data_IF_483456930074
#
_entry.id   IF_483456930074
#
_cell.length_a   1.000
_cell.length_b   1.000
_cell.length_c   1.000
_cell.angle_alpha   90.00
_cell.angle_beta   90.00
_cell.angle_gamma   90.00
#
_symmetry.space_group_name_H-M   'P 1'
#
loop_
_entity.id
_entity.type
_entity.pdbx_description
1 polymer ?
#
# COMPACT_ATOMS: atom_id res chain seq x y z
N UNK A 1 -62.01 8.38 -14.04
CA UNK A 1 -62.11 9.58 -13.72
C UNK A 1 -61.47 9.29 -12.23
N UNK A 2 -60.69 10.03 -11.97
CA UNK A 2 -59.88 10.78 -10.91
C UNK A 2 -59.25 9.40 -9.85
N UNK A 3 -58.19 9.32 -9.56
CA UNK A 3 -57.48 9.01 -8.34
C UNK A 3 -56.58 10.04 -7.92
N UNK A 4 -57.36 10.68 -6.85
CA UNK A 4 -56.53 11.40 -6.11
C UNK A 4 -55.27 11.18 -4.98
N UNK A 5 -53.94 11.60 -5.45
CA UNK A 5 -52.50 11.57 -4.52
C UNK A 5 -53.14 11.90 -3.12
N UNK A 6 -52.18 11.17 -2.64
CA UNK A 6 -51.80 11.72 -1.16
C UNK A 6 -50.51 12.25 -1.22
N UNK A 7 -50.91 13.71 -0.54
CA UNK A 7 -49.87 14.64 -0.02
C UNK A 7 -48.97 14.10 1.24
N UNK A 8 -47.78 13.86 1.48
CA UNK A 8 -47.27 14.04 2.56
C UNK A 8 -46.60 14.83 3.01
N UNK A 9 -47.65 15.75 3.99
CA UNK A 9 -47.20 16.96 4.14
C UNK A 9 -45.64 17.03 5.69
N UNK A 10 -44.54 17.31 5.07
CA UNK A 10 -43.60 17.00 5.63
C UNK A 10 -43.54 18.28 6.70
N UNK A 11 -43.20 18.33 7.87
CA UNK A 11 -43.53 19.42 9.13
C UNK A 11 -42.10 19.46 9.39
N UNK A 12 -41.41 20.80 8.76
CA UNK A 12 -40.15 21.00 9.15
C UNK A 12 -40.50 21.51 10.63
N UNK A 13 -39.88 20.94 11.65
CA UNK A 13 -39.75 21.11 13.29
C UNK A 13 -38.09 21.90 13.13
N UNK A 14 -38.27 22.81 13.61
CA UNK A 14 -37.18 24.20 13.46
C UNK A 14 -36.64 23.60 15.05
N UNK A 15 -35.72 22.36 15.28
CA UNK A 15 -35.79 22.08 17.00
C UNK A 15 -34.49 23.06 16.92
N UNK A 16 -34.57 23.92 18.01
CA UNK A 16 -33.59 25.20 19.05
C UNK A 16 -32.54 24.02 18.83
N UNK A 17 -31.17 24.60 18.12
CA UNK A 17 -30.11 23.36 18.54
C UNK A 17 -29.53 23.26 19.70
N UNK A 18 -29.72 23.03 20.74
CA UNK A 18 -28.85 21.66 21.46
C UNK A 18 -27.87 21.46 20.86
N UNK A 19 -26.43 21.78 20.50
CA UNK A 19 -25.55 21.06 19.91
C UNK A 19 -24.63 19.84 20.79
N UNK A 20 -25.22 18.84 20.33
CA UNK A 20 -24.52 17.77 20.88
C UNK A 20 -22.85 17.86 20.96
N UNK A 21 -22.78 17.81 21.92
CA UNK A 21 -21.10 17.86 22.21
C UNK A 21 -20.75 17.38 20.79
N UNK A 22 -19.48 17.31 20.48
CA UNK A 22 -18.36 16.93 19.42
C UNK A 22 -18.08 15.13 19.83
N UNK A 23 -18.27 14.12 18.98
CA UNK A 23 -18.13 12.74 19.57
C UNK A 23 -16.61 12.91 19.92
N UNK A 24 -16.43 12.11 20.84
CA UNK A 24 -14.70 12.22 21.39
C UNK A 24 -13.90 11.41 20.50
N UNK A 25 -12.52 12.27 20.70
CA UNK A 25 -11.18 11.44 19.65
C UNK A 25 -11.58 10.25 19.48
N UNK A 26 -10.90 9.53 18.66
CA UNK A 26 -10.62 8.10 19.13
C UNK A 26 -9.34 7.89 19.37
N UNK A 27 -8.37 8.44 18.99
CA UNK A 27 -7.06 8.91 20.05
C UNK A 27 -6.67 10.57 19.36
N UNK A 28 -5.79 10.69 20.45
CA UNK A 28 -4.96 11.82 20.48
C UNK A 28 -3.27 11.80 21.07
N UNK A 29 -2.55 12.66 20.64
CA UNK A 29 -1.61 12.94 21.37
C UNK A 29 -1.75 13.17 22.86
N UNK A 30 -1.00 13.32 23.39
CA UNK A 30 -0.37 13.91 25.07
C UNK A 30 0.04 15.24 25.10
N UNK A 31 0.27 15.97 24.47
CA UNK A 31 -0.12 17.07 24.27
C UNK A 31 -1.33 18.30 23.53
N UNK A 32 -1.88 17.11 22.99
CA UNK A 32 -2.99 17.56 21.84
C UNK A 32 -3.15 18.10 21.02
N UNK A 33 -1.80 18.44 20.22
CA UNK A 33 -1.46 19.10 19.26
C UNK A 33 -2.01 17.70 17.94
N UNK A 34 -2.46 16.55 18.06
CA UNK A 34 -2.97 15.51 16.99
C UNK A 34 -4.23 14.99 17.76
N UNK A 35 -5.30 14.93 17.02
CA UNK A 35 -6.09 13.84 17.08
C UNK A 35 -6.88 13.20 15.67
N UNK A 36 -6.79 11.88 15.93
CA UNK A 36 -7.56 10.69 15.43
C UNK A 36 -9.16 10.95 15.54
N UNK A 37 -9.81 12.00 14.46
CA UNK A 37 -11.45 11.75 14.94
C UNK A 37 -12.09 10.85 14.21
N UNK A 38 -11.92 10.41 13.59
CA UNK A 38 -12.25 9.20 12.92
C UNK A 38 -11.77 8.31 12.20
N UNK A 39 -11.89 7.07 12.07
CA UNK A 39 -11.21 5.90 11.35
C UNK A 39 -12.54 5.07 10.69
N UNK A 40 -12.85 5.04 9.50
CA UNK A 40 -14.05 4.73 8.75
C UNK A 40 -13.35 3.55 7.73
N UNK A 41 -14.19 2.28 7.71
CA UNK A 41 -14.25 1.61 6.67
C UNK A 41 -14.70 1.70 5.36
N UNK A 42 -14.05 1.35 4.11
CA UNK A 42 -14.83 1.68 2.89
C UNK A 42 -14.71 0.84 2.14
N UNK A 43 -15.72 0.43 1.61
CA UNK A 43 -15.77 -0.61 0.37
C UNK A 43 -15.80 0.47 -0.89
N UNK A 44 -14.76 -0.22 -1.54
CA UNK A 44 -14.44 0.36 -3.17
C UNK A 44 -15.29 -0.16 -3.82
N UNK A 45 -15.71 0.97 -4.45
CA UNK A 45 -17.20 1.52 -5.06
C UNK A 45 -18.62 1.38 -5.17
N UNK A 46 -18.76 1.71 -4.10
CA UNK A 46 -20.33 2.02 -3.69
C UNK A 46 -21.03 3.84 -3.04
N UNK A 47 -21.77 3.54 -4.35
CA UNK A 47 -22.08 5.37 -4.08
C UNK A 47 -22.57 5.62 -3.08
N UNK A 48 -23.20 4.67 -2.23
CA UNK A 48 -23.18 4.84 -0.62
C UNK A 48 -21.96 5.09 -0.01
N UNK A 49 -20.60 5.23 -0.47
CA UNK A 49 -19.55 5.42 0.54
C UNK A 49 -19.33 7.30 0.21
N UNK A 50 -19.56 7.76 -1.10
CA UNK A 50 -19.38 8.97 -1.27
C UNK A 50 -20.31 9.81 -0.19
N UNK A 51 -21.48 9.42 0.10
CA UNK A 51 -22.68 9.72 1.06
C UNK A 51 -21.98 9.24 2.43
N UNK A 52 -21.31 8.21 3.07
CA UNK A 52 -21.02 8.29 3.94
C UNK A 52 -20.22 9.07 4.29
N UNK A 53 -18.61 9.16 2.91
CA UNK A 53 -17.08 10.31 3.90
C UNK A 53 -17.90 11.76 3.47
N UNK A 54 -18.98 12.10 2.83
CA UNK A 54 -19.64 13.44 2.65
C UNK A 54 -20.47 13.98 4.20
N UNK A 55 -21.07 13.06 4.33
CA UNK A 55 -21.70 13.15 5.77
C UNK A 55 -20.63 12.77 7.28
N UNK A 56 -19.49 12.14 6.73
CA UNK A 56 -18.83 12.67 8.21
C UNK A 56 -18.16 13.54 7.53
N UNK A 57 -17.45 14.41 6.97
CA UNK A 57 -16.75 15.66 6.65
C UNK A 57 -18.01 16.60 6.83
N UNK A 58 -19.04 16.73 6.72
CA UNK A 58 -19.99 17.92 7.03
C UNK A 58 -20.31 18.34 8.02
N UNK A 59 -20.06 16.78 8.77
CA UNK A 59 -20.57 17.13 10.67
C UNK A 59 -18.87 18.02 11.37
N UNK A 60 -17.66 17.62 10.66
CA UNK A 60 -16.50 17.45 11.14
C UNK A 60 -16.21 18.94 10.16
N UNK A 61 -16.54 20.02 10.17
CA UNK A 61 -15.76 21.44 9.87
C UNK A 61 -14.54 21.41 10.14
N UNK A 62 -14.20 21.15 11.38
CA UNK A 62 -12.83 21.43 12.12
C UNK A 62 -11.69 20.42 11.65
N UNK A 63 -11.94 19.33 10.04
CA UNK A 63 -10.96 18.35 10.26
C UNK A 63 -9.55 19.04 9.45
N UNK A 64 -8.64 19.36 9.74
CA UNK A 64 -7.18 19.83 9.05
C UNK A 64 -6.77 18.61 8.04
N UNK A 65 -6.86 17.27 8.09
CA UNK A 65 -6.31 16.37 7.51
C UNK A 65 -7.02 15.27 7.22
N UNK A 66 -7.37 14.86 5.57
CA UNK A 66 -7.66 13.58 5.66
C UNK A 66 -6.46 12.50 5.01
N UNK A 67 -6.47 11.43 5.73
CA UNK A 67 -5.43 10.23 5.48
C UNK A 67 -6.36 8.97 4.73
N UNK A 68 -6.07 9.08 3.40
CA UNK A 68 -7.20 8.09 2.40
C UNK A 68 -5.92 7.15 2.20
N UNK A 69 -6.22 5.73 2.66
CA UNK A 69 -5.50 5.02 2.37
C UNK A 69 -5.13 4.23 0.62
N UNK A 70 -6.02 4.78 -0.40
CA UNK A 70 -6.02 4.74 -1.45
C UNK A 70 -6.59 6.11 -2.43
N UNK A 71 -6.13 6.51 -3.56
CA UNK A 71 -6.29 7.52 -4.20
C UNK A 71 -7.78 7.44 -4.62
N UNK A 72 -9.02 6.62 -4.88
CA UNK A 72 -9.63 6.49 -4.91
C UNK A 72 -10.43 7.20 -3.86
N UNK A 73 -10.46 6.71 -1.91
CA UNK A 73 -10.87 7.16 -1.44
C UNK A 73 -10.67 8.64 -1.28
N UNK A 74 -9.08 9.45 -1.81
CA UNK A 74 -8.64 10.81 -1.85
C UNK A 74 -9.34 11.84 -2.74
N UNK A 75 -9.79 11.34 -3.50
CA UNK A 75 -10.90 11.80 -4.99
C UNK A 75 -12.17 12.00 -4.38
N UNK A 76 -12.63 11.05 -3.53
CA UNK A 76 -13.98 11.09 -3.08
C UNK A 76 -13.75 11.93 -1.73
N UNK A 77 -12.81 12.24 -0.89
CA UNK A 77 -12.55 12.91 0.17
C UNK A 77 -12.72 14.89 -0.54
N UNK A 78 -11.95 14.53 -1.66
CA UNK A 78 -11.98 15.87 -2.20
C UNK A 78 -13.22 16.59 -3.20
N UNK A 79 -13.75 15.38 -3.29
CA UNK A 79 -14.82 16.05 -3.99
C UNK A 79 -16.07 16.68 -2.90
N UNK A 80 -15.93 15.90 -1.68
CA UNK A 80 -16.95 15.84 -0.82
C UNK A 80 -16.52 17.47 -0.04
N UNK A 81 -15.20 17.71 0.57
CA UNK A 81 -14.66 19.18 1.03
C UNK A 81 -14.91 20.25 -0.02
N UNK A 82 -14.59 19.74 -1.63
CA UNK A 82 -15.08 20.90 -2.48
C UNK A 82 -16.46 21.38 -2.45
N UNK A 83 -17.31 20.10 -2.29
CA UNK A 83 -19.00 20.57 -2.21
C UNK A 83 -19.47 21.70 -0.87
N UNK A 84 -18.89 21.39 0.33
CA UNK A 84 -19.27 21.94 1.38
C UNK A 84 -18.30 23.11 1.27
N UNK A 85 -17.46 23.62 0.49
CA UNK A 85 -16.49 24.62 0.89
C UNK A 85 -15.91 24.78 1.70
N UNK A 86 -15.59 23.06 2.37
CA UNK A 86 -14.27 22.96 3.69
C UNK A 86 -12.90 22.61 2.67
N UNK A 87 -12.22 22.95 3.00
CA UNK A 87 -10.83 22.53 2.97
C UNK A 87 -9.81 21.97 3.86
N UNK A 88 -9.79 20.39 3.68
CA UNK A 88 -9.02 20.00 4.63
C UNK A 88 -7.67 19.86 3.28
N UNK A 89 -6.47 19.25 4.35
CA UNK A 89 -5.33 18.67 3.66
C UNK A 89 -5.26 17.11 3.14
N UNK A 90 -5.03 16.71 1.94
CA UNK A 90 -5.10 14.96 1.55
C UNK A 90 -3.87 14.41 1.73
N UNK A 91 -3.61 13.55 2.51
CA UNK A 91 -2.24 12.70 2.22
C UNK A 91 -3.05 11.43 1.89
N UNK A 92 -2.42 10.87 0.42
CA UNK A 92 -2.89 9.85 0.10
C UNK A 92 -1.91 8.54 0.05
N UNK A 93 -2.21 7.10 0.05
CA UNK A 93 -1.33 6.24 -0.32
C UNK A 93 -1.87 5.71 -1.60
N UNK A 94 -0.40 5.58 -2.30
CA UNK A 94 -0.56 5.31 -3.57
C UNK A 94 0.28 4.02 -4.03
N UNK A 95 -0.89 3.03 -4.84
CA UNK A 95 -0.08 2.14 -5.78
C UNK A 95 -0.05 2.52 -7.06
N UNK A 96 -0.35 3.11 -7.40
CA UNK A 96 -0.79 3.95 -8.47
C UNK A 96 0.09 5.27 -8.59
N UNK A 97 1.36 5.04 -9.34
CA UNK A 97 2.31 6.60 -9.16
C UNK A 97 1.73 7.61 -10.32
N UNK A 98 1.95 7.32 -11.99
CA UNK A 98 0.90 8.03 -12.53
C UNK A 98 -0.45 8.69 -12.09
N UNK A 99 -1.59 8.12 -11.99
CA UNK A 99 -2.70 9.02 -11.30
C UNK A 99 -2.37 9.74 -9.96
N UNK A 100 -1.09 9.44 -9.20
CA UNK A 100 -1.02 9.75 -8.29
C UNK A 100 -0.14 11.45 -8.38
N UNK A 101 0.99 11.42 -9.07
CA UNK A 101 1.44 12.47 -9.58
C UNK A 101 -0.01 13.39 -10.47
N UNK A 102 -0.58 12.83 -11.15
CA UNK A 102 -1.51 13.68 -11.50
C UNK A 102 -2.59 14.41 -10.44
N UNK A 103 -2.90 13.85 -9.54
CA UNK A 103 -3.65 14.38 -8.17
C UNK A 103 -2.88 15.05 -7.34
N UNK A 104 -1.51 15.21 -7.31
CA UNK A 104 -0.81 15.91 -6.90
C UNK A 104 -0.57 17.18 -7.46
N UNK A 105 -0.40 17.31 -8.85
CA UNK A 105 -0.79 18.87 -9.75
C UNK A 105 -1.58 19.17 -10.02
N UNK A 106 -3.26 18.23 -9.75
CA UNK A 106 -4.23 19.15 -9.89
C UNK A 106 -4.82 19.77 -8.19
N UNK A 107 -3.50 19.55 -7.55
CA UNK A 107 -4.15 19.95 -6.23
C UNK A 107 -5.33 19.12 -5.42
N UNK A 108 -5.27 18.02 -5.78
CA UNK A 108 -6.57 17.11 -5.02
C UNK A 108 -6.11 16.28 -4.09
N UNK A 109 -4.68 16.32 -3.65
CA UNK A 109 -4.00 15.56 -2.67
C UNK A 109 -2.27 16.73 -2.13
N UNK A 110 -2.22 16.59 -1.45
CA UNK A 110 -1.50 17.44 -0.80
C UNK A 110 0.12 16.80 -1.01
N UNK A 111 0.09 15.15 -0.72
CA UNK A 111 1.41 14.58 -0.50
C UNK A 111 0.84 13.12 -0.81
N UNK A 112 1.56 11.97 -1.12
CA UNK A 112 1.09 11.00 -1.31
C UNK A 112 2.52 9.74 -0.52
N UNK A 113 2.27 9.26 -0.29
CA UNK A 113 3.27 7.71 0.13
C UNK A 113 2.73 6.55 -0.82
N UNK A 114 4.71 6.36 -1.49
CA UNK A 114 4.53 5.44 -3.00
C UNK A 114 5.07 4.24 -2.15
N UNK A 115 4.20 3.21 -2.11
CA UNK A 115 4.75 1.72 -1.56
C UNK A 115 5.10 1.32 -3.04
N UNK A 116 6.73 0.82 -2.82
CA UNK A 116 7.17 0.14 -4.06
C UNK A 116 6.71 -1.04 -4.36
N UNK A 117 7.27 -1.36 -5.90
CA UNK A 117 6.63 -2.55 -6.35
C UNK A 117 7.44 -3.90 -5.65
N UNK A 118 8.17 -3.46 -5.29
CA UNK A 118 9.46 -4.75 -4.66
C UNK A 118 9.69 -5.27 -5.94
N UNK A 119 9.55 -5.42 -6.98
CA UNK A 119 10.30 -5.90 -8.44
C UNK A 119 11.47 -6.21 -8.46
N UNK A 120 12.27 -5.24 -8.26
CA UNK A 120 13.49 -5.24 -9.28
C UNK A 120 14.26 -6.09 -8.08
N UNK A 121 13.86 -5.55 -6.88
CA UNK A 121 14.67 -6.35 -5.54
C UNK A 121 14.05 -7.66 -5.65
N UNK A 122 13.36 -8.15 -5.99
CA UNK A 122 12.81 -9.91 -5.71
C UNK A 122 13.55 -10.33 -6.84
N UNK A 123 13.54 -9.77 -8.24
CA UNK A 123 14.63 -10.24 -9.02
C UNK A 123 15.64 -10.58 -8.86
N UNK A 124 16.51 -9.38 -8.22
CA UNK A 124 17.88 -9.44 -7.75
C UNK A 124 18.15 -10.62 -6.74
N UNK A 125 17.52 -11.01 -5.36
CA UNK A 125 17.61 -11.98 -4.53
C UNK A 125 17.32 -12.92 -5.16
N UNK A 126 16.20 -13.51 -6.64
CA UNK A 126 16.23 -14.76 -7.05
C UNK A 126 17.11 -15.11 -8.00
N UNK A 127 18.22 -14.06 -8.62
CA UNK A 127 19.63 -14.64 -9.18
C UNK A 127 20.46 -14.36 -8.62
N UNK A 128 20.31 -13.75 -7.65
CA UNK A 128 21.76 -13.79 -6.04
C UNK A 128 21.82 -15.56 -5.97
N UNK A 129 20.32 -15.55 -5.18
CA UNK A 129 20.02 -17.21 -4.90
C UNK A 129 20.72 -18.38 -6.27
N UNK A 130 20.21 -18.20 -7.24
CA UNK A 130 21.10 -19.18 -8.54
C UNK A 130 22.41 -19.13 -8.75
N UNK A 131 23.05 -17.90 -8.16
CA UNK A 131 23.95 -17.64 -8.06
C UNK A 131 24.92 -18.47 -6.58
N UNK A 132 24.49 -18.72 -6.12
CA UNK A 132 25.36 -19.44 -4.88
C UNK A 132 25.24 -18.56 -3.74
N UNK A 133 24.70 -16.95 -4.36
CA UNK A 133 25.35 -16.37 -2.70
C UNK A 133 24.42 -16.30 -1.48
N UNK A 134 24.76 -16.38 -0.42
CA UNK A 134 24.29 -17.10 0.52
C UNK A 134 22.48 -16.44 0.81
N UNK A 135 21.83 -16.61 1.17
CA UNK A 135 20.21 -16.21 1.33
C UNK A 135 20.35 -15.71 2.38
N UNK A 136 19.83 -14.13 2.75
CA UNK A 136 19.88 -13.25 4.01
C UNK A 136 19.11 -14.53 4.80
N UNK A 137 18.29 -14.31 6.25
CA UNK A 137 18.55 -15.13 7.42
C UNK A 137 16.93 -14.55 7.60
N UNK A 138 16.37 -13.31 7.04
CA UNK A 138 15.07 -13.03 6.95
C UNK A 138 15.04 -12.49 5.86
N UNK A 139 13.43 -11.84 6.30
CA UNK A 139 12.45 -10.83 4.62
C UNK A 139 13.69 -9.70 5.15
N UNK A 140 13.16 -8.81 3.65
CA UNK A 140 13.35 -7.47 4.00
C UNK A 140 12.14 -6.68 3.75
N UNK A 141 12.58 -6.26 4.57
CA UNK A 141 11.39 -4.66 4.52
C UNK A 141 12.43 -3.79 3.72
N UNK A 142 11.45 -3.27 2.53
CA UNK A 142 11.65 -1.81 1.75
C UNK A 142 11.16 -0.66 2.31
N UNK A 143 12.10 0.88 2.43
CA UNK A 143 11.62 1.90 2.67
C UNK A 143 10.16 2.28 1.98
N UNK A 144 9.85 3.62 2.09
CA UNK A 144 8.86 4.01 1.68
C UNK A 144 9.29 5.64 0.83
N UNK A 145 8.55 5.70 -0.06
CA UNK A 145 8.86 6.78 -1.33
C UNK A 145 7.91 8.67 -0.54
N UNK A 146 8.60 8.93 -0.46
CA UNK A 146 7.43 10.20 0.33
C UNK A 146 7.35 11.48 -1.16
N UNK A 147 6.12 11.38 -1.72
CA UNK A 147 5.46 12.40 -2.77
C UNK A 147 5.07 13.94 -2.35
N UNK A 148 5.25 14.44 -2.90
CA UNK A 148 4.68 16.23 -2.76
C UNK A 148 5.23 16.63 -3.88
N UNK A 149 4.48 17.88 -4.32
CA UNK A 149 3.96 18.37 -5.60
C UNK A 149 5.43 18.92 -5.90
N UNK A 150 6.50 19.56 -4.96
CA UNK A 150 8.15 19.86 -5.36
C UNK A 150 8.69 18.96 -5.26
N UNK A 151 8.90 17.44 -5.16
CA UNK A 151 9.60 16.41 -5.17
C UNK A 151 9.32 15.26 -5.76
N UNK A 152 8.25 15.51 -6.61
CA UNK A 152 7.14 14.03 -7.39
C UNK A 152 8.16 13.91 -8.83
N UNK A 153 8.32 14.92 -9.42
CA UNK A 153 8.38 14.90 -10.92
C UNK A 153 10.50 14.49 -10.73
N UNK A 154 11.27 14.83 -9.26
CA UNK A 154 12.68 13.86 -9.22
C UNK A 154 12.66 12.54 -8.43
N UNK A 155 11.36 11.91 -8.40
CA UNK A 155 11.33 10.25 -7.43
C UNK A 155 10.74 10.52 -6.32
N UNK A 156 10.28 11.60 -5.30
CA UNK A 156 10.23 11.79 -4.39
C UNK A 156 11.21 11.73 -2.98
N UNK A 157 11.18 11.41 -1.82
CA UNK A 157 12.13 10.73 -0.02
C UNK A 157 11.94 10.00 -0.30
N UNK A 158 12.99 9.01 -0.15
CA UNK A 158 13.23 7.95 0.30
C UNK A 158 13.08 7.83 1.70
N UNK A 159 12.32 7.44 2.19
CA UNK A 159 12.40 6.77 3.86
C UNK A 159 12.48 5.54 4.14
N UNK A 160 14.24 5.10 3.97
CA UNK A 160 14.82 3.70 3.66
C UNK A 160 14.07 2.87 5.52
N UNK A 161 14.53 1.88 5.58
CA UNK A 161 14.42 0.70 6.69
C UNK A 161 16.03 0.62 7.04
N UNK A 162 15.82 -0.09 8.21
CA UNK A 162 17.35 -0.76 7.93
C UNK A 162 18.09 -2.18 7.03
N UNK A 163 16.65 -1.90 6.53
CA UNK A 163 17.78 -3.83 5.41
C UNK A 163 17.58 -3.03 4.05
N UNK A 164 17.09 -1.67 3.72
CA UNK A 164 17.72 -1.50 2.32
C UNK A 164 18.87 -0.50 2.22
N UNK A 165 19.85 -0.79 3.37
CA UNK A 165 21.25 -0.78 3.06
C UNK A 165 21.98 -2.52 2.74
N UNK A 166 21.38 -2.93 4.03
CA UNK A 166 22.05 -4.41 3.05
C UNK A 166 21.14 -4.93 1.68
N UNK A 167 20.62 -4.39 1.05
CA UNK A 167 19.75 -4.74 -0.26
C UNK A 167 21.47 -3.80 -1.11
N UNK A 168 21.65 -2.78 -0.66
CA UNK A 168 22.56 -1.85 -1.59
C UNK A 168 23.68 -2.76 -1.28
N UNK A 169 24.02 -3.71 -0.76
CA UNK A 169 24.92 -4.47 -0.43
C UNK A 169 25.01 -5.97 -1.37
N UNK A 170 23.66 -6.02 -1.26
CA UNK A 170 23.57 -7.26 -1.98
C UNK A 170 23.24 -6.80 -4.07
N UNK A 171 23.33 -5.73 -4.29
CA UNK A 171 22.99 -5.30 -5.47
C UNK A 171 24.70 -5.21 -6.08
N UNK A 172 25.74 -4.75 -4.94
CA UNK A 172 27.20 -4.50 -5.24
C UNK A 172 28.19 -5.97 -5.16
N UNK A 173 27.21 -7.06 -4.26
CA UNK A 173 27.77 -8.20 -4.81
C UNK A 173 27.12 -8.92 -6.00
N UNK A 174 25.70 -8.38 -6.33
CA UNK A 174 25.34 -9.06 -7.85
C UNK A 174 26.18 -8.77 -8.92
N UNK A 175 26.38 -7.53 -8.98
CA UNK A 175 26.89 -6.86 -9.93
C UNK A 175 28.59 -7.58 -10.18
N UNK A 176 29.05 -7.60 -9.04
CA UNK A 176 29.90 -8.45 -8.91
C UNK A 176 30.34 -10.12 -9.43
N UNK A 177 28.63 -10.69 -8.94
CA UNK A 177 28.90 -12.16 -9.41
C UNK A 177 28.47 -12.61 -10.79
N UNK A 178 27.79 -11.18 -11.09
CA UNK A 178 27.36 -11.29 -13.15
C UNK A 178 28.38 -10.69 -13.54
N UNK A 179 29.71 -10.43 -13.32
CA UNK A 179 30.62 -9.90 -14.41
C UNK A 179 31.58 -10.97 -14.11
N UNK A 180 31.81 -11.81 -13.22
CA UNK A 180 32.12 -13.22 -13.08
C UNK A 180 31.50 -14.04 -13.69
N UNK A 181 30.21 -14.19 -14.22
CA UNK A 181 29.54 -15.41 -14.68
C UNK A 181 29.49 -15.00 -16.04
N UNK A 182 29.88 -14.04 -16.44
CA UNK A 182 29.94 -13.60 -17.76
C UNK A 182 30.53 -15.03 -19.00
N UNK A 183 29.52 -15.47 -19.66
CA UNK A 183 29.96 -16.30 -19.81
C UNK A 183 29.43 -18.21 -19.87
N UNK A 184 28.59 -17.70 -18.61
CA UNK A 184 27.67 -18.94 -18.04
C UNK A 184 26.48 -19.34 -18.62
N UNK A 185 25.30 -19.83 -18.43
CA UNK A 185 24.14 -20.15 -19.04
C UNK A 185 23.54 -19.25 -18.60
N UNK A 186 22.56 -18.46 -19.66
CA UNK A 186 21.57 -17.49 -18.95
C UNK A 186 20.80 -18.54 -18.12
N UNK A 187 20.40 -17.66 -16.82
CA UNK A 187 19.29 -18.10 -15.85
C UNK A 187 18.06 -17.72 -16.49
N UNK A 188 17.39 -18.59 -15.81
CA UNK A 188 15.46 -18.00 -16.65
C UNK A 188 14.88 -18.02 -14.93
N UNK A 189 14.46 -17.08 -14.96
CA UNK A 189 13.87 -16.87 -13.86
C UNK A 189 12.46 -16.68 -14.11
N UNK A 190 11.65 -17.50 -13.32
CA UNK A 190 9.91 -17.47 -13.97
C UNK A 190 9.11 -16.52 -12.62
N UNK A 191 8.21 -15.75 -12.49
CA UNK A 191 7.43 -14.59 -12.60
C UNK A 191 5.69 -15.42 -12.52
N UNK A 192 5.38 -15.18 -11.25
CA UNK A 192 3.94 -15.48 -11.10
C UNK A 192 3.08 -14.44 -10.54
N UNK A 193 2.15 -13.40 -11.32
CA UNK A 193 1.61 -13.13 -10.70
C UNK A 193 0.14 -12.94 -10.93
N UNK A 194 -0.74 -11.88 -9.49
CA UNK A 194 -2.09 -12.06 -9.84
C UNK A 194 -3.04 -11.41 -10.66
N UNK A 195 -2.29 -10.55 -10.95
CA UNK A 195 -3.13 -9.47 -12.01
C UNK A 195 -1.85 -8.97 -12.98
N UNK A 196 -2.43 -8.24 -14.09
CA UNK A 196 -1.31 -7.15 -14.89
C UNK A 196 -2.57 -6.08 -14.89
N UNK A 197 -3.49 -6.42 -14.74
CA UNK A 197 -4.71 -5.03 -14.83
C UNK A 197 -4.47 -4.17 -14.02
N UNK A 198 -3.85 -3.93 -13.00
CA UNK A 198 -3.71 -2.61 -12.28
C UNK A 198 -2.28 -1.73 -12.56
N UNK A 199 -2.11 -0.71 -12.25
CA UNK A 199 -1.23 0.24 -12.39
C UNK A 199 0.04 -0.13 -11.60
N UNK A 200 -0.25 -0.53 -10.56
CA UNK A 200 0.92 -1.18 -9.77
C UNK A 200 1.50 -2.47 -10.48
N UNK A 201 0.42 -3.16 -10.75
CA UNK A 201 1.62 -4.54 -11.99
C UNK A 201 1.95 -4.45 -13.11
N UNK A 202 1.51 -3.57 -13.52
CA UNK A 202 2.00 -2.37 -14.66
C UNK A 202 3.21 -1.62 -14.44
N UNK A 203 3.67 -0.86 -13.37
CA UNK A 203 4.62 -0.70 -12.88
C UNK A 203 5.71 -1.90 -12.66
N UNK A 204 5.21 -2.81 -11.55
CA UNK A 204 5.71 -4.11 -11.40
C UNK A 204 6.32 -4.71 -12.80
N UNK A 205 5.51 -5.12 -13.70
CA UNK A 205 6.28 -5.80 -14.71
C UNK A 205 7.13 -4.65 -15.38
N UNK A 206 7.19 -3.55 -15.89
CA UNK A 206 8.09 -2.61 -16.37
C UNK A 206 9.34 -2.34 -15.63
N UNK A 207 9.36 -3.13 -14.33
CA UNK A 207 10.61 -2.51 -13.06
C UNK A 207 10.90 -3.97 -13.45
N UNK A 208 10.19 -5.40 -13.89
CA UNK A 208 10.98 -6.34 -14.19
C UNK A 208 11.93 -6.53 -15.74
N UNK A 209 11.04 -5.90 -16.87
CA UNK A 209 11.90 -5.69 -18.15
C UNK A 209 12.90 -5.08 -18.09
N UNK A 210 12.77 -3.46 -17.77
CA UNK A 210 14.00 -2.83 -17.21
C UNK A 210 15.22 -3.68 -16.37
N UNK A 211 15.02 -4.42 -15.46
CA UNK A 211 15.77 -5.10 -14.60
C UNK A 211 16.49 -6.15 -15.00
N UNK A 212 15.58 -6.60 -16.23
CA UNK A 212 16.10 -8.29 -16.66
C UNK A 212 17.05 -8.22 -17.58
N UNK A 213 16.93 -6.61 -18.66
CA UNK A 213 17.87 -6.68 -19.39
C UNK A 213 18.87 -5.78 -18.84
N UNK A 214 19.53 -5.16 -17.75
CA UNK A 214 20.51 -5.51 -17.09
C UNK A 214 20.80 -6.28 -16.15
N UNK A 215 20.58 -7.34 -16.52
CA UNK A 215 21.33 -8.43 -15.51
C UNK A 215 21.45 -10.04 -16.60
N UNK A 216 21.17 -9.91 -17.86
CA UNK A 216 21.19 -10.69 -18.77
C UNK A 216 20.65 -11.89 -18.19
N UNK A 217 19.30 -12.24 -17.76
CA UNK A 217 18.52 -13.29 -17.56
C UNK A 217 17.17 -13.19 -18.31
N UNK A 218 16.85 -14.54 -18.59
CA UNK A 218 16.05 -14.76 -19.27
C UNK A 218 14.54 -15.10 -18.52
N UNK A 219 13.30 -13.92 -18.46
CA UNK A 219 12.59 -13.95 -17.83
C UNK A 219 11.10 -14.09 -18.04
N UNK A 220 10.20 -15.52 -18.03
CA UNK A 220 9.03 -15.58 -18.11
C UNK A 220 8.34 -15.57 -16.82
N UNK A 221 7.32 -14.27 -17.40
CA UNK A 221 5.66 -13.71 -16.26
C UNK A 221 4.99 -14.60 -16.81
N UNK A 222 4.11 -14.87 -16.06
CA UNK A 222 2.84 -15.55 -15.85
C UNK A 222 2.11 -14.76 -15.18
N UNK A 223 0.82 -14.24 -15.49
CA UNK A 223 -0.61 -13.88 -15.07
C UNK A 223 -1.80 -14.91 -14.64
N UNK A 224 -1.91 -14.44 -13.42
CA UNK A 224 -3.45 -15.94 -13.03
C UNK A 224 -4.43 -14.82 -11.95
N UNK A 225 -5.35 -14.60 -12.57
CA UNK A 225 -6.26 -13.94 -11.73
C UNK A 225 -6.70 -14.50 -10.27
N UNK A 226 -6.91 -16.22 -10.32
CA UNK A 226 -6.68 -16.92 -8.84
C UNK A 226 -5.89 -16.98 -8.26
N UNK A 227 -5.87 -17.60 -7.29
CA UNK A 227 -5.24 -19.07 -6.52
C UNK A 227 -4.95 -20.20 -7.43
N UNK A 228 -6.15 -20.70 -7.71
CA UNK A 228 -5.96 -22.26 -9.10
C UNK A 228 -5.07 -21.59 -9.95
N UNK A 229 -5.45 -20.73 -10.36
CA UNK A 229 -4.80 -20.01 -11.43
C UNK A 229 -3.17 -19.84 -11.08
N UNK A 230 -3.00 -19.58 -10.26
CA UNK A 230 -1.59 -19.47 -9.82
C UNK A 230 -0.60 -20.29 -9.59
N UNK A 231 -1.62 -21.21 -9.08
CA UNK A 231 -0.80 -22.38 -8.79
C UNK A 231 -0.79 -23.42 -10.03
N UNK A 232 -1.44 -23.45 -11.21
CA UNK A 232 -1.08 -23.70 -12.36
C UNK A 232 -0.06 -23.04 -13.15
N UNK A 233 0.09 -21.77 -12.61
CA UNK A 233 1.11 -20.88 -13.55
C UNK A 233 2.63 -21.03 -12.84
N UNK A 234 2.20 -21.63 -11.39
CA UNK A 234 3.74 -22.09 -10.88
C UNK A 234 4.10 -23.26 -11.83
N UNK A 235 3.75 -24.29 -11.86
CA UNK A 235 3.62 -25.75 -12.31
C UNK A 235 4.26 -25.51 -13.24
N UNK A 236 3.47 -24.98 -14.08
CA UNK A 236 3.90 -24.57 -15.84
C UNK A 236 5.57 -23.67 -15.52
N UNK A 237 5.51 -23.26 -15.19
CA UNK A 237 6.89 -22.37 -14.72
C UNK A 237 8.16 -23.37 -14.26
N UNK A 238 7.70 -24.08 -13.41
CA UNK A 238 8.76 -25.03 -13.10
C UNK A 238 8.62 -26.31 -14.06
N UNK A 239 7.68 -26.96 -14.93
CA UNK A 239 7.98 -27.77 -16.10
C UNK A 239 8.76 -27.71 -17.00
N UNK A 240 8.48 -25.83 -16.95
CA UNK A 240 9.59 -25.09 -18.42
C UNK A 240 11.45 -25.07 -17.91
N UNK A 241 11.63 -25.59 -16.46
CA UNK A 241 12.65 -25.91 -16.30
C UNK A 241 13.61 -24.20 -15.76
N UNK A 242 12.42 -23.17 -14.96
CA UNK A 242 13.19 -22.17 -14.27
C UNK A 242 13.95 -22.85 -13.24
N UNK A 243 15.13 -21.71 -12.96
CA UNK A 243 16.20 -21.63 -11.95
C UNK A 243 15.57 -20.99 -11.01
N UNK A 244 15.04 -20.01 -10.94
CA UNK A 244 13.87 -19.51 -9.34
C UNK A 244 12.77 -19.25 -9.99
N UNK A 245 11.61 -18.86 -9.01
CA UNK A 245 10.78 -18.21 -8.87
C UNK A 245 10.67 -16.87 -7.89
N UNK A 246 9.99 -15.96 -8.60
CA UNK A 246 9.15 -14.88 -8.00
C UNK A 246 7.85 -14.99 -7.99
N UNK A 247 7.14 -15.20 -6.81
CA UNK A 247 5.85 -14.82 -7.02
C UNK A 247 5.83 -13.82 -5.90
N UNK A 248 4.04 -13.33 -6.49
CA UNK A 248 3.53 -12.04 -6.22
C UNK A 248 2.41 -12.49 -5.46
N UNK A 249 2.11 -12.74 -4.19
CA UNK A 249 0.86 -13.63 -3.33
C UNK A 249 0.81 -13.29 -2.03
N UNK A 250 -0.27 -12.96 -1.38
CA UNK A 250 -0.39 -12.92 0.10
C UNK A 250 -0.95 -14.06 0.59
N UNK A 251 -1.04 -14.91 -0.81
CA UNK A 251 -2.19 -16.66 0.08
C UNK A 251 -1.00 -17.14 0.05
N UNK A 252 -1.12 -17.75 1.31
CA UNK A 252 -0.04 -18.67 2.14
C UNK A 252 -0.33 -19.99 1.48
N UNK A 253 -1.32 -20.50 1.12
CA UNK A 253 -1.32 -21.48 0.37
C UNK A 253 -0.78 -21.97 -0.97
N UNK A 254 -0.56 -20.75 -1.45
CA UNK A 254 -0.01 -20.68 -3.05
C UNK A 254 1.22 -20.51 -2.99
N UNK A 255 1.90 -19.98 -1.86
CA UNK A 255 3.21 -20.15 -1.43
C UNK A 255 3.65 -21.24 -1.01
N UNK A 256 3.04 -21.94 -0.31
CA UNK A 256 3.45 -23.02 0.28
C UNK A 256 3.74 -24.07 -1.09
N UNK A 257 2.79 -24.35 -1.96
CA UNK A 257 2.90 -25.02 -3.35
C UNK A 257 3.56 -24.67 -3.95
N UNK A 258 3.82 -23.37 -4.28
CA UNK A 258 4.73 -23.11 -4.83
C UNK A 258 6.55 -23.59 -4.16
N UNK A 259 6.50 -23.39 -2.88
CA UNK A 259 8.02 -24.08 -2.33
C UNK A 259 8.20 -25.69 -2.59
N UNK A 260 7.36 -26.40 -2.29
CA UNK A 260 6.72 -27.74 -3.05
C UNK A 260 7.40 -27.87 -4.48
N UNK A 261 6.47 -27.45 -5.12
CA UNK A 261 7.11 -27.83 -6.39
C UNK A 261 8.15 -27.14 -6.87
N UNK A 262 8.79 -26.07 -6.28
CA UNK A 262 10.46 -25.36 -6.97
C UNK A 262 11.81 -26.70 -6.10
N UNK A 263 11.04 -27.55 -4.59
CA UNK A 263 12.09 -27.87 -4.22
C UNK A 263 13.24 -27.15 -3.48
N UNK A 264 14.31 -27.74 -3.43
CA UNK A 264 15.42 -26.59 -3.40
C UNK A 264 16.11 -25.30 -4.01
N UNK A 265 15.16 -24.88 -5.41
CA UNK A 265 15.49 -23.96 -6.10
C UNK A 265 15.07 -22.74 -5.07
N UNK A 266 15.31 -21.34 -5.79
CA UNK A 266 15.00 -20.23 -5.04
C UNK A 266 13.38 -19.74 -5.26
N UNK A 267 12.86 -19.37 -4.09
CA UNK A 267 11.84 -18.76 -3.93
C UNK A 267 11.68 -17.32 -3.51
N UNK A 268 11.20 -16.82 -3.79
CA UNK A 268 11.05 -15.16 -3.40
C UNK A 268 10.26 -14.48 -3.38
N UNK A 269 9.15 -14.13 -2.84
CA UNK A 269 7.97 -13.59 -2.43
C UNK A 269 8.20 -12.31 -2.29
N UNK A 270 7.40 -11.39 -3.75
CA UNK A 270 7.21 -9.99 -3.41
C UNK A 270 6.16 -9.52 -3.18
N UNK A 271 5.93 -9.68 -1.99
CA UNK A 271 4.48 -8.76 -1.14
C UNK A 271 4.44 -9.20 0.50
N UNK A 272 3.65 -9.49 1.11
CA UNK A 272 3.65 -9.97 2.62
C UNK A 272 4.67 -11.35 2.97
N UNK A 273 5.19 -11.35 3.89
CA UNK A 273 6.12 -12.66 4.57
C UNK A 273 4.88 -13.31 4.33
N UNK A 274 5.32 -15.25 3.83
CA UNK A 274 4.70 -15.76 4.06
C UNK A 274 5.75 -17.03 5.39
N UNK A 275 5.09 -17.22 6.39
CA UNK A 275 5.75 -17.88 7.38
C UNK A 275 5.88 -18.74 7.30
N UNK A 276 6.99 -19.43 7.43
CA UNK A 276 6.97 -21.11 7.80
C UNK A 276 7.80 -22.20 6.43
N UNK A 277 8.00 -20.95 5.58
CA UNK A 277 8.81 -21.42 4.51
C UNK A 277 10.44 -21.34 4.67
N UNK A 278 11.01 -22.47 4.52
CA UNK A 278 12.22 -22.52 4.81
C UNK A 278 13.52 -21.89 4.00
N UNK A 279 13.19 -21.87 2.60
CA UNK A 279 13.91 -21.30 1.42
C UNK A 279 13.41 -20.23 0.78
N UNK A 280 11.67 -19.80 1.23
CA UNK A 280 10.94 -18.82 0.74
C UNK A 280 12.10 -17.27 1.46
N UNK A 281 11.87 -15.90 0.43
CA UNK A 281 12.53 -14.50 1.38
C UNK A 281 11.23 -13.97 1.15
N UNK A 282 10.84 -13.35 1.75
CA UNK A 282 10.07 -12.23 1.53
C UNK A 282 10.93 -10.74 1.14
N UNK A 283 9.95 -10.38 0.24
CA UNK A 283 10.49 -8.70 0.03
C UNK A 283 9.41 -7.64 0.21
N UNK A 284 9.18 -7.12 1.38
CA UNK A 284 7.73 -6.17 0.92
C UNK A 284 8.50 -4.82 1.52
N UNK A 285 7.45 -3.83 1.79
CA UNK A 285 7.34 -2.57 2.13
C UNK A 285 6.10 -2.74 3.88
N UNK A 286 6.55 -2.80 4.90
CA UNK A 286 5.98 -3.08 6.19
C UNK A 286 4.61 -1.93 6.03
N UNK A 287 3.00 -2.15 6.59
CA UNK A 287 2.55 -1.32 6.36
C UNK A 287 2.29 -0.59 7.47
N UNK A 288 2.94 -0.42 8.63
CA UNK A 288 3.34 0.32 9.98
C UNK A 288 4.13 1.15 9.26
N UNK A 289 4.97 0.72 8.40
CA UNK A 289 6.21 2.10 7.65
C UNK A 289 5.70 2.77 6.54
N UNK A 290 4.62 2.10 6.11
CA UNK A 290 3.79 3.09 5.35
C UNK A 290 2.75 4.11 6.15
N UNK A 291 2.11 3.81 6.95
CA UNK A 291 1.30 4.49 8.44
C UNK A 291 2.40 5.45 8.50
N UNK A 292 3.87 5.08 9.15
CA UNK A 292 4.88 6.56 10.07
C UNK A 292 5.27 7.22 9.13
N UNK A 293 5.31 6.84 7.37
CA UNK A 293 5.54 8.08 6.61
C UNK A 293 4.09 8.82 6.25
N UNK A 294 3.13 8.11 6.65
CA UNK A 294 1.75 9.50 6.46
C UNK A 294 2.30 10.33 7.08
N UNK A 295 2.04 9.35 8.30
CA UNK A 295 2.33 10.55 9.90
C UNK A 295 3.74 11.70 9.87
N UNK A 296 4.40 11.04 9.18
CA UNK A 296 5.32 11.99 8.91
C UNK A 296 5.71 13.17 8.33
N UNK A 297 4.70 12.73 6.87
CA UNK A 297 4.43 14.08 5.49
C UNK A 297 3.48 14.56 6.54
N UNK A 298 2.26 14.18 7.46
CA UNK A 298 1.59 15.13 8.29
C UNK A 298 2.18 16.03 8.94
N UNK A 299 3.39 15.75 9.83
CA UNK A 299 3.56 16.88 10.51
C UNK A 299 5.18 17.59 10.40
N UNK A 300 5.15 17.46 8.88
CA UNK A 300 6.03 18.29 7.60
C UNK A 300 5.01 19.44 7.39
N UNK A 301 4.05 18.89 7.13
CA UNK A 301 2.74 20.14 6.44
C UNK A 301 2.00 21.03 7.95
N UNK A 302 1.89 20.45 8.95
CA UNK A 302 1.41 21.24 9.51
C UNK A 302 1.91 20.68 11.15
N UNK A 303 1.87 21.94 12.28
CA UNK A 303 2.36 21.25 13.78
C UNK A 303 0.87 20.24 14.53
N UNK A 304 -0.03 20.91 14.23
CA UNK A 304 -1.14 20.42 15.13
C UNK A 304 -2.35 20.08 13.78
N UNK A 305 -3.25 18.89 13.97
CA UNK A 305 -4.35 18.71 13.28
C UNK A 305 -5.04 17.71 13.81
N UNK A 306 -6.69 17.80 13.53
CA UNK A 306 -7.87 16.90 13.38
C UNK A 306 -7.90 15.93 12.22
N UNK A 307 -7.51 14.71 12.39
CA UNK A 307 -7.54 13.67 11.43
C UNK A 307 -8.51 12.78 10.72
N UNK A 308 -9.56 12.72 9.70
CA UNK A 308 -9.99 11.67 9.43
C UNK A 308 -8.65 10.71 8.64
N UNK A 309 -9.05 9.38 9.12
CA UNK A 309 -8.67 8.11 8.08
C UNK A 309 -9.66 7.52 7.45
N UNK A 310 -9.51 7.22 6.19
CA UNK A 310 -10.68 6.36 5.07
C UNK A 310 -9.51 4.89 4.68
N UNK A 311 -10.20 4.66 4.90
CA UNK A 311 -9.60 3.02 4.83
C UNK A 311 -9.97 1.99 3.58
N UNK A 312 -9.60 1.24 2.91
CA UNK A 312 -10.39 -0.25 2.45
C UNK A 312 -10.97 -1.34 3.51
N UNK A 313 -11.95 -1.11 2.89
CA UNK A 313 -12.56 -2.31 3.93
C UNK A 313 -11.97 -3.86 3.51
N UNK A 314 -11.57 -4.28 2.28
CA UNK A 314 -11.54 -6.03 1.87
C UNK A 314 -9.98 -5.98 2.74
N UNK A 315 -9.21 -5.13 2.85
CA UNK A 315 -7.49 -5.16 3.51
C UNK A 315 -7.64 -4.59 4.96
N UNK A 316 -8.55 -5.54 5.88
CA UNK A 316 -8.20 -4.80 7.49
C UNK A 316 -6.53 -5.09 8.33
N UNK A 317 -6.05 -5.71 7.62
CA UNK A 317 -4.60 -6.42 7.94
C UNK A 317 -3.61 -5.25 7.77
N UNK A 318 -3.86 -5.01 6.35
CA UNK A 318 -2.67 -3.83 6.01
C UNK A 318 -3.23 -2.82 6.50
N UNK A 319 -4.48 -2.05 6.46
CA UNK A 319 -5.32 -0.82 6.77
C UNK A 319 -4.96 -1.17 8.14
N UNK A 320 -5.17 -1.70 9.18
CA UNK A 320 -4.50 -1.85 10.47
C UNK A 320 -3.01 -1.58 11.11
N UNK A 321 -2.37 -1.96 10.20
CA UNK A 321 -0.82 -2.02 10.53
C UNK A 321 -0.28 -0.72 9.37
N UNK A 322 -1.24 -0.11 8.87
CA UNK A 322 -1.23 1.62 8.28
C UNK A 322 -1.45 2.35 9.39
N UNK A 323 -2.67 2.05 9.99
CA UNK A 323 -3.02 2.84 10.99
C UNK A 323 -2.36 2.71 12.25
N UNK A 324 -1.85 1.72 13.13
CA UNK A 324 -0.80 1.75 13.68
C UNK A 324 0.52 2.48 13.59
N UNK A 325 0.92 2.38 12.38
CA UNK A 325 2.11 3.04 12.13
C UNK A 325 1.91 4.76 12.26
N UNK A 326 0.85 5.45 11.60
CA UNK A 326 0.46 6.67 11.36
C UNK A 326 0.06 6.80 13.17
N UNK A 327 -0.49 5.91 14.12
CA UNK A 327 -0.15 6.63 15.26
C UNK A 327 0.48 6.56 16.20
N UNK A 328 1.42 5.64 15.75
CA UNK A 328 2.72 5.90 16.36
C UNK A 328 3.64 7.13 15.71
N UNK A 329 3.87 6.96 14.60
CA UNK A 329 4.16 8.34 13.75
C UNK A 329 3.57 9.72 14.39
N UNK A 330 2.38 9.75 14.86
CA UNK A 330 1.81 11.15 15.66
C UNK A 330 1.57 11.03 16.95
N UNK A 331 2.45 9.64 17.68
CA UNK A 331 2.36 10.10 19.36
C UNK A 331 1.09 9.80 19.71
N UNK A 332 0.01 9.02 19.10
CA UNK A 332 -1.72 9.11 19.09
C UNK A 332 -1.62 8.34 19.94
N UNK A 333 -2.70 8.36 21.42
CA UNK A 333 -2.59 7.71 22.80
C UNK A 333 -4.51 7.25 22.36
N UNK A 334 -4.47 5.76 22.45
CA UNK A 334 -5.58 4.86 22.65
C UNK A 334 -6.67 5.72 23.96
N UNK A 335 -7.94 6.01 23.54
CA UNK A 335 -8.45 6.58 25.00
C UNK A 335 -8.55 5.02 26.09
N UNK A 336 -8.18 5.13 27.18
CA UNK A 336 -8.04 4.43 27.98
C UNK A 336 -9.66 3.42 27.65
N UNK A 337 -9.32 2.09 27.65
CA UNK A 337 -10.31 1.02 27.30
C UNK A 337 -11.52 1.15 28.39
N UNK A 338 -12.71 1.75 28.90
CA UNK A 338 -13.13 1.83 30.03
C UNK A 338 -13.98 0.76 30.27
N UNK A 339 -13.47 0.12 31.54
CA UNK A 339 -13.96 -1.30 31.92
C UNK A 339 -15.27 -1.19 32.48
N UNK A 340 -15.91 -1.86 31.62
CA UNK A 340 -17.50 -2.07 31.90
C UNK A 340 -18.60 -1.50 31.07
N UNK A 341 -18.09 -1.15 30.09
CA UNK A 341 -19.84 -1.10 28.69
C UNK A 341 -19.87 -2.50 28.29
#
# INVERSE_FOLDING_TARGET
>A
MSRLGRFALLTTTAIAGCSEPPPPNLAASSDGAWALVASIDVLADSEVNATTIGALLERRPDIDFVIAHDLGLARRAAMALGSHGHRARIVTIGDMRGPVLEALESGIVDAAVDDPTHAEDALDLAVLACLGARAPQSDFSLGTVSLRPENATFGGITAPTDDDGSLDDYRALHTELIDHSRGARTLRVGISVRSLRSDWQQRFRNAIDDRARSLVVDVELLEADEAIGQRSAIERLAQRGIDALVLVTGDEDVARHAAEVLGDRPLVIAGPPVGGLAHALGVHTPARAIGAASGRLCRELVRSARIVELRPALDRARAEGISEGLRDALALDLPAAQPGR
#
